data_IF_243451339754
#
_entry.id   IF_243451339754
#
_cell.length_a   1.000
_cell.length_b   1.000
_cell.length_c   1.000
_cell.angle_alpha   90.00
_cell.angle_beta   90.00
_cell.angle_gamma   90.00
#
_symmetry.space_group_name_H-M   'P 1'
#
loop_
_entity.id
_entity.type
_entity.pdbx_description
1 polymer ?
#
# COMPACT_ATOMS: atom_id res chain seq x y z
N UNK A 1 -36.00 25.89 37.66
CA UNK A 1 -34.52 24.44 37.26
C UNK A 1 -34.92 23.71 36.71
N UNK A 2 -35.92 23.05 36.06
CA UNK A 2 -35.93 22.02 35.40
C UNK A 2 -36.10 21.94 33.35
N UNK A 3 -35.92 22.82 32.71
CA UNK A 3 -35.40 23.26 31.29
C UNK A 3 -33.86 22.80 31.18
N UNK A 4 -32.90 23.17 32.06
CA UNK A 4 -31.42 23.70 32.04
C UNK A 4 -31.17 21.84 31.96
N UNK A 5 -31.91 20.69 32.57
CA UNK A 5 -31.20 19.28 32.73
C UNK A 5 -31.41 18.93 32.11
N UNK A 6 -32.73 18.76 30.95
CA UNK A 6 -33.17 18.51 29.64
C UNK A 6 -32.32 18.44 28.52
N UNK A 7 -32.14 20.24 28.45
CA UNK A 7 -31.38 19.99 27.28
C UNK A 7 -29.66 19.89 26.98
N UNK A 8 -28.99 19.34 28.44
CA UNK A 8 -28.09 18.85 28.69
C UNK A 8 -27.76 17.77 28.34
N UNK A 9 -29.02 16.87 28.50
CA UNK A 9 -29.25 15.14 28.22
C UNK A 9 -29.10 15.15 26.59
N UNK A 10 -30.00 15.86 25.83
CA UNK A 10 -30.34 16.01 24.43
C UNK A 10 -29.04 16.52 23.83
N UNK A 11 -28.15 17.39 24.12
CA UNK A 11 -26.93 17.46 23.72
C UNK A 11 -25.38 15.80 24.23
N UNK A 12 -25.79 15.42 25.29
CA UNK A 12 -24.73 14.56 25.81
C UNK A 12 -25.24 13.27 24.91
N UNK A 13 -26.60 13.13 24.48
CA UNK A 13 -26.66 11.94 23.77
C UNK A 13 -26.60 12.48 21.87
N UNK A 14 -26.56 13.52 21.63
CA UNK A 14 -26.25 13.56 20.13
C UNK A 14 -24.40 13.49 20.30
N UNK A 15 -24.15 13.96 21.54
CA UNK A 15 -22.23 13.83 21.84
C UNK A 15 -22.19 12.08 21.90
N UNK A 16 -22.65 11.31 22.71
CA UNK A 16 -22.45 10.01 22.63
C UNK A 16 -22.75 9.34 21.26
N UNK A 17 -23.70 9.95 20.39
CA UNK A 17 -23.83 9.65 19.10
C UNK A 17 -22.50 10.02 18.12
N UNK A 18 -21.69 10.20 18.62
CA UNK A 18 -20.15 10.44 18.02
C UNK A 18 -20.03 8.76 18.05
N UNK A 19 -20.23 7.96 17.52
CA UNK A 19 -20.68 6.39 17.44
C UNK A 19 -18.99 5.85 18.01
N UNK A 20 -18.72 4.68 18.96
CA UNK A 20 -17.48 4.22 18.95
C UNK A 20 -17.51 3.65 17.77
N UNK A 21 -16.19 3.70 17.11
CA UNK A 21 -15.80 2.89 15.66
C UNK A 21 -16.33 1.52 15.47
N UNK A 22 -17.69 0.81 14.56
CA UNK A 22 -17.98 -0.09 14.18
C UNK A 22 -16.98 -1.01 13.24
N UNK A 23 -17.14 -2.28 13.74
CA UNK A 23 -16.10 -2.99 12.62
C UNK A 23 -17.07 -3.08 11.93
N UNK A 24 -17.00 -3.58 10.45
CA UNK A 24 -17.77 -3.75 9.33
C UNK A 24 -16.85 -4.80 8.68
N UNK A 25 -17.09 -6.02 8.21
CA UNK A 25 -16.47 -7.40 7.63
C UNK A 25 -17.42 -7.30 6.39
N UNK A 26 -16.66 -7.07 5.12
CA UNK A 26 -17.00 -7.23 3.85
C UNK A 26 -17.84 -9.13 3.67
N UNK A 27 -18.75 -9.43 3.57
CA UNK A 27 -18.63 -10.89 3.64
C UNK A 27 -18.86 -11.64 4.83
N UNK A 28 -19.56 -12.72 4.37
CA UNK A 28 -19.97 -13.63 6.00
C UNK A 28 -18.86 -14.43 6.50
N UNK A 29 -18.88 -15.75 7.42
CA UNK A 29 -17.64 -16.29 7.45
C UNK A 29 -18.49 -17.81 7.18
N UNK A 30 -17.61 -18.52 6.33
CA UNK A 30 -17.44 -19.37 5.98
C UNK A 30 -18.34 -19.59 4.29
N UNK A 31 -18.07 -18.82 4.01
CA UNK A 31 -18.80 -17.89 2.07
C UNK A 31 -18.84 -19.31 1.36
N UNK A 32 -19.96 -19.84 0.41
CA UNK A 32 -19.80 -20.60 -0.47
C UNK A 32 -19.04 -19.76 -1.79
N UNK A 33 -18.54 -20.78 -2.64
CA UNK A 33 -17.66 -20.01 -4.01
C UNK A 33 -18.25 -18.41 -4.30
N UNK A 34 -19.25 -18.19 -4.54
CA UNK A 34 -20.13 -17.57 -5.24
C UNK A 34 -20.30 -16.39 -4.61
N UNK A 35 -20.03 -16.90 -3.35
CA UNK A 35 -20.52 -15.28 -2.14
C UNK A 35 -18.86 -14.57 -1.90
N UNK A 36 -17.88 -14.79 -2.36
CA UNK A 36 -16.62 -14.39 -2.49
C UNK A 36 -16.68 -13.14 -3.44
N UNK A 37 -17.48 -13.11 -4.72
CA UNK A 37 -17.47 -11.97 -5.42
C UNK A 37 -18.39 -10.62 -5.21
N UNK A 38 -17.95 -9.68 -4.21
CA UNK A 38 -18.10 -8.52 -3.90
C UNK A 38 -18.17 -7.37 -4.46
N UNK A 39 -19.42 -6.62 -4.61
CA UNK A 39 -19.27 -4.81 -5.28
C UNK A 39 -19.86 -4.34 -3.90
N UNK A 40 -19.07 -3.12 -3.63
CA UNK A 40 -18.99 -2.14 -2.36
C UNK A 40 -20.47 -1.90 -2.03
N UNK A 41 -21.31 -1.53 -3.18
CA UNK A 41 -22.24 -0.56 -3.22
C UNK A 41 -23.47 -1.91 -2.55
N UNK A 42 -23.39 -3.25 -3.17
CA UNK A 42 -24.42 -4.52 -2.53
C UNK A 42 -24.12 -5.50 -1.90
N UNK A 43 -22.65 -5.09 -1.55
CA UNK A 43 -22.15 -6.23 0.10
C UNK A 43 -22.84 -6.11 1.21
N UNK A 44 -23.08 -7.15 1.69
CA UNK A 44 -23.55 -7.08 3.13
C UNK A 44 -22.50 -7.09 3.94
N UNK A 45 -22.88 -6.44 5.02
CA UNK A 45 -21.59 -6.30 5.89
C UNK A 45 -22.17 -7.10 7.64
N UNK A 46 -21.01 -7.14 8.14
CA UNK A 46 -20.80 -7.96 9.41
C UNK A 46 -20.47 -6.93 10.33
N UNK A 47 -20.35 -7.41 11.65
CA UNK A 47 -20.06 -6.78 13.32
C UNK A 47 -18.55 -7.55 13.53
N UNK A 48 -18.36 -8.73 13.47
CA UNK A 48 -17.49 -9.64 13.52
C UNK A 48 -16.45 -10.44 12.92
N UNK A 49 -15.40 -10.56 13.17
CA UNK A 49 -14.43 -11.14 12.23
C UNK A 49 -14.66 -12.77 12.31
N UNK A 50 -14.51 -13.54 13.37
CA UNK A 50 -14.46 -14.48 13.79
C UNK A 50 -15.48 -15.54 13.80
N UNK A 51 -17.11 -14.64 14.17
CA UNK A 51 -18.05 -15.92 14.17
C UNK A 51 -19.34 -14.95 12.90
N UNK A 52 -20.07 -16.06 12.60
CA UNK A 52 -21.13 -15.69 11.66
C UNK A 52 -21.91 -14.77 12.72
N UNK A 53 -22.13 -13.93 12.02
CA UNK A 53 -23.36 -12.36 12.40
C UNK A 53 -24.33 -12.27 11.76
N UNK A 54 -25.31 -11.43 12.06
CA UNK A 54 -26.76 -10.87 11.28
C UNK A 54 -25.88 -9.84 10.50
N UNK A 55 -26.13 -9.70 9.31
CA UNK A 55 -26.05 -8.89 8.78
C UNK A 55 -26.16 -7.21 9.01
N UNK A 56 -25.44 -6.27 9.14
CA UNK A 56 -25.46 -4.78 9.64
C UNK A 56 -26.85 -4.03 8.56
N UNK A 57 -27.23 -3.59 9.27
CA UNK A 57 -28.64 -2.63 8.30
C UNK A 57 -27.93 -1.62 7.40
N UNK A 58 -26.38 -1.31 7.95
CA UNK A 58 -25.63 0.15 7.32
C UNK A 58 -24.70 -0.29 6.74
N UNK A 59 -24.14 0.24 5.56
CA UNK A 59 -22.56 0.47 4.94
C UNK A 59 -21.88 1.33 5.64
N UNK A 60 -20.33 0.66 5.83
CA UNK A 60 -19.54 1.59 6.63
C UNK A 60 -19.67 2.95 6.11
N UNK A 61 -19.59 3.93 7.42
CA UNK A 61 -19.12 5.26 7.04
C UNK A 61 -17.92 6.03 7.18
N UNK A 62 -17.96 7.05 7.38
CA UNK A 62 -16.62 7.90 7.29
C UNK A 62 -15.78 8.08 9.22
N UNK A 63 -16.65 7.03 9.97
CA UNK A 63 -16.11 6.96 11.26
C UNK A 63 -15.67 5.09 11.89
N UNK A 64 -15.89 4.58 10.59
CA UNK A 64 -16.56 3.02 10.50
C UNK A 64 -14.76 2.78 10.09
N UNK A 65 -14.28 1.45 11.16
CA UNK A 65 -13.23 0.51 10.50
C UNK A 65 -14.04 -0.57 9.62
N UNK A 66 -13.28 -0.90 8.36
CA UNK A 66 -13.69 -1.46 7.56
C UNK A 66 -12.23 -2.76 7.00
N UNK A 67 -12.87 -4.26 7.17
CA UNK A 67 -12.01 -5.28 6.65
C UNK A 67 -12.64 -6.03 5.75
N UNK A 68 -12.35 -5.96 4.46
CA UNK A 68 -12.56 -7.22 3.56
C UNK A 68 -11.60 -8.33 3.89
N UNK A 69 -12.87 -9.55 4.78
CA UNK A 69 -12.55 -10.25 4.84
C UNK A 69 -11.70 -11.11 4.54
N UNK A 70 -10.60 -12.14 5.37
CA UNK A 70 -9.50 -13.11 5.00
C UNK A 70 -10.37 -14.06 4.41
N UNK A 71 -9.91 -14.95 3.62
CA UNK A 71 -10.92 -16.42 2.78
C UNK A 71 -10.82 -16.12 1.19
N UNK A 72 -10.03 -15.31 0.96
CA UNK A 72 -10.03 -15.02 -0.73
C UNK A 72 -11.39 -14.31 -1.74
N UNK A 73 -11.78 -13.11 -0.71
CA UNK A 73 -12.90 -12.53 -0.93
C UNK A 73 -12.25 -11.44 -2.53
N UNK A 74 -12.96 -10.92 -3.16
CA UNK A 74 -12.91 -10.03 -4.19
C UNK A 74 -14.20 -9.29 -3.89
N UNK A 75 -12.87 -7.66 -3.16
CA UNK A 75 -14.27 -6.49 -3.41
C UNK A 75 -14.50 -5.28 -4.78
N UNK A 76 -14.72 -5.59 -5.17
CA UNK A 76 -14.82 -4.24 -6.69
C UNK A 76 -15.70 -3.06 -5.36
N UNK A 77 -14.96 -1.68 -5.39
CA UNK A 77 -15.20 -0.65 -5.25
C UNK A 77 -15.92 0.41 -6.11
N UNK A 78 -17.26 -0.08 -6.60
CA UNK A 78 -17.67 0.85 -7.93
C UNK A 78 -18.76 2.25 -7.27
N UNK A 79 -18.40 2.51 -6.25
CA UNK A 79 -18.68 3.92 -5.90
C UNK A 79 -17.51 4.50 -5.32
N UNK A 80 -17.87 5.80 -4.57
CA UNK A 80 -16.79 6.80 -3.59
C UNK A 80 -16.50 6.26 -2.70
N UNK A 81 -15.34 6.39 -1.92
CA UNK A 81 -15.32 5.52 -0.85
C UNK A 81 -14.85 6.34 0.25
N UNK A 82 -15.57 6.45 2.01
CA UNK A 82 -14.80 7.52 2.84
C UNK A 82 -14.85 6.28 3.99
N UNK A 83 -14.12 6.00 4.64
CA UNK A 83 -14.05 5.07 6.34
C UNK A 83 -12.64 5.23 6.85
N UNK A 84 -12.89 5.09 8.37
CA UNK A 84 -12.12 5.44 9.50
C UNK A 84 -10.72 4.80 9.10
N UNK A 85 -10.89 3.71 8.77
CA UNK A 85 -9.63 2.44 8.22
C UNK A 85 -10.45 1.40 7.31
N UNK A 86 -9.70 1.02 6.63
CA UNK A 86 -9.90 0.16 5.90
C UNK A 86 -8.16 -1.25 5.78
N UNK A 87 -8.56 -2.37 5.89
CA UNK A 87 -7.81 -3.58 6.49
C UNK A 87 -8.33 -4.36 5.16
N UNK A 88 -7.21 -5.25 4.45
CA UNK A 88 -7.44 -6.03 3.13
C UNK A 88 -7.07 -7.31 4.34
N UNK A 89 -8.12 -8.30 4.48
CA UNK A 89 -7.70 -9.86 4.86
C UNK A 89 -7.03 -10.64 4.06
N UNK A 90 -6.70 -11.85 4.62
CA UNK A 90 -6.08 -12.80 3.74
C UNK A 90 -6.54 -13.48 2.47
N UNK A 91 -5.04 -13.39 2.08
CA UNK A 91 -5.60 -13.59 0.48
C UNK A 91 -6.85 -13.33 -0.42
N UNK A 92 -7.17 -12.00 0.24
CA UNK A 92 -8.28 -11.03 -0.15
C UNK A 92 -7.94 -10.12 -1.22
N UNK A 93 -8.50 -9.59 -1.92
CA UNK A 93 -8.31 -8.92 -2.94
C UNK A 93 -9.61 -7.34 -3.51
N UNK A 94 -8.92 -6.30 -3.28
CA UNK A 94 -9.49 -4.74 -3.73
C UNK A 94 -9.02 -4.63 -4.63
N UNK A 95 -10.02 -4.24 -5.68
CA UNK A 95 -10.20 -3.30 -7.14
C UNK A 95 -10.77 -2.56 -6.66
N UNK A 96 -10.46 -1.45 -7.29
CA UNK A 96 -10.75 -0.27 -7.67
C UNK A 96 -10.50 0.58 -8.47
N UNK A 97 -11.37 0.69 -9.31
CA UNK A 97 -11.65 1.57 -10.69
C UNK A 97 -12.26 3.15 -10.82
N UNK A 98 -11.48 3.81 -11.67
CA UNK A 98 -11.95 5.12 -11.52
C UNK A 98 -13.01 5.97 -10.30
N UNK A 99 -12.67 5.51 -9.37
CA UNK A 99 -13.00 5.83 -7.93
C UNK A 99 -12.42 6.33 -7.02
N UNK A 100 -12.57 7.41 -6.18
CA UNK A 100 -12.06 8.24 -5.22
C UNK A 100 -11.82 6.90 -3.98
N UNK A 101 -10.73 6.64 -3.30
CA UNK A 101 -11.26 6.12 -1.65
C UNK A 101 -10.24 6.52 -0.93
N UNK A 102 -10.90 6.48 0.10
CA UNK A 102 -10.30 7.35 1.54
C UNK A 102 -10.42 7.04 2.65
N UNK A 103 -9.51 6.91 3.69
CA UNK A 103 -9.43 6.42 4.55
C UNK A 103 -9.08 7.34 5.50
N UNK A 104 -9.58 8.10 6.43
CA UNK A 104 -9.55 8.74 7.79
C UNK A 104 -7.82 9.15 8.25
N UNK A 105 -7.50 7.47 9.04
CA UNK A 105 -6.42 6.70 9.30
C UNK A 105 -5.86 6.02 8.60
N UNK A 106 -5.57 4.77 8.89
CA UNK A 106 -4.69 3.70 8.29
C UNK A 106 -5.19 2.69 7.07
N UNK A 107 -4.69 2.30 6.09
CA UNK A 107 -5.02 1.71 5.31
C UNK A 107 -3.64 0.23 5.88
N UNK A 108 -4.62 -0.80 5.81
CA UNK A 108 -3.34 -2.30 5.83
C UNK A 108 -3.85 -3.19 4.71
N UNK A 109 -2.70 -3.90 4.43
CA UNK A 109 -2.34 -5.23 4.02
C UNK A 109 -2.23 -6.40 4.64
N UNK A 110 -3.13 -7.19 4.79
CA UNK A 110 -2.46 -8.89 5.72
C UNK A 110 -1.50 -9.26 4.98
N UNK A 111 -0.20 -9.74 4.97
CA UNK A 111 0.49 -10.62 4.52
C UNK A 111 0.46 -12.09 4.20
N UNK A 112 -0.26 -12.67 3.56
CA UNK A 112 -0.92 -14.02 3.47
C UNK A 112 -0.56 -14.76 3.36
N UNK A 113 -1.13 -16.09 4.35
CA UNK A 113 -0.33 -17.11 4.63
C UNK A 113 0.13 -18.10 3.28
N UNK A 114 -0.81 -18.03 2.18
CA UNK A 114 -0.72 -18.94 1.21
C UNK A 114 -1.02 -18.86 -0.11
N UNK A 115 -1.65 -17.45 -0.51
CA UNK A 115 -1.45 -16.78 -1.39
C UNK A 115 -0.98 -14.86 -1.66
N UNK A 116 -1.65 -14.42 -2.09
CA UNK A 116 -1.70 -12.49 -2.28
C UNK A 116 -3.04 -11.97 -1.71
N UNK A 117 -2.79 -11.45 -0.74
CA UNK A 117 -3.32 -10.20 -0.65
C UNK A 117 -3.48 -9.23 -1.13
N UNK A 118 -4.23 -8.43 -1.86
CA UNK A 118 -3.98 -6.99 -3.01
C UNK A 118 -4.78 -6.11 -2.80
N UNK A 119 -4.15 -4.95 -2.98
CA UNK A 119 -5.20 -3.39 -3.38
C UNK A 119 -4.80 -3.20 -4.85
N UNK A 120 -5.91 -2.96 -5.59
CA UNK A 120 -5.03 -2.43 -7.11
C UNK A 120 -6.22 -1.51 -7.32
N UNK A 121 -5.45 -0.39 -7.67
CA UNK A 121 -6.14 1.20 -8.01
C UNK A 121 -6.13 0.98 -9.85
N UNK A 122 -6.75 1.62 -10.22
CA UNK A 122 -6.94 2.00 -11.58
C UNK A 122 -7.05 3.42 -11.99
N UNK A 123 -7.16 4.41 -12.43
CA UNK A 123 -7.11 5.86 -12.69
C UNK A 123 -8.08 6.11 -11.59
N UNK A 124 -7.55 6.10 -10.17
CA UNK A 124 -7.96 6.58 -8.99
C UNK A 124 -7.54 7.49 -8.28
N UNK A 125 -8.36 7.96 -7.14
CA UNK A 125 -7.42 9.16 -6.40
C UNK A 125 -7.52 8.37 -5.02
N UNK A 126 -6.66 8.19 -4.68
CA UNK A 126 -6.13 7.07 -2.98
C UNK A 126 -6.12 8.42 -1.74
N UNK A 127 -6.27 8.85 -1.04
CA UNK A 127 -5.94 9.39 -0.04
C UNK A 127 -6.37 8.62 1.58
N UNK A 128 -5.00 8.36 2.12
CA UNK A 128 -4.77 7.47 3.30
C UNK A 128 -4.29 8.76 3.98
N UNK A 129 -5.13 9.54 5.43
CA UNK A 129 -4.76 9.93 6.27
C UNK A 129 -4.02 9.87 7.19
N UNK A 130 -3.46 8.16 7.49
CA UNK A 130 -2.76 7.87 8.36
C UNK A 130 -1.69 6.76 7.61
N UNK A 131 -1.36 5.68 8.17
CA UNK A 131 -0.50 4.88 7.06
C UNK A 131 -0.71 3.67 6.77
N UNK A 132 -0.06 3.44 5.62
CA UNK A 132 0.24 2.23 4.76
C UNK A 132 0.83 1.41 5.22
N UNK A 133 0.03 0.49 5.68
CA UNK A 133 0.69 -0.88 6.81
C UNK A 133 0.62 -1.88 6.00
N UNK A 134 1.68 -2.74 6.34
CA UNK A 134 1.81 -4.25 5.80
C UNK A 134 1.74 -5.34 7.23
N UNK A 135 0.90 -5.88 7.66
CA UNK A 135 0.70 -6.83 8.48
C UNK A 135 0.63 -8.36 8.67
N UNK A 136 1.13 -9.05 9.36
CA UNK A 136 1.18 -10.28 9.67
C UNK A 136 0.04 -10.65 11.07
N UNK A 137 -0.85 -11.98 10.89
CA UNK A 137 -1.50 -12.70 11.83
C UNK A 137 0.14 -13.28 12.59
N UNK A 138 0.21 -13.40 13.66
CA UNK A 138 1.26 -13.58 14.66
C UNK A 138 1.09 -15.11 14.57
N UNK A 139 0.10 -15.77 14.72
CA UNK A 139 -0.47 -17.43 14.41
C UNK A 139 -0.16 -17.86 13.28
N UNK A 140 0.09 -17.28 12.05
CA UNK A 140 0.43 -17.99 10.80
C UNK A 140 1.84 -18.73 11.38
N UNK A 141 1.59 -19.70 10.45
CA UNK A 141 2.71 -20.75 9.87
C UNK A 141 3.64 -20.57 8.56
N UNK A 142 2.69 -19.62 8.44
CA UNK A 142 3.12 -19.94 6.65
C UNK A 142 3.03 -18.35 6.21
N UNK A 143 4.17 -18.02 5.76
CA UNK A 143 3.68 -16.20 4.63
C UNK A 143 3.77 -16.64 3.30
N UNK A 144 3.27 -15.60 2.13
CA UNK A 144 3.08 -15.87 0.90
C UNK A 144 3.48 -13.78 0.61
N UNK A 145 2.70 -13.23 0.13
CA UNK A 145 2.80 -11.83 -0.55
C UNK A 145 1.66 -10.86 0.01
N UNK A 146 1.87 -9.72 0.43
CA UNK A 146 0.79 -8.25 0.14
C UNK A 146 1.58 -8.04 -0.97
N UNK A 147 0.34 -7.09 -2.09
CA UNK A 147 0.40 -6.32 -3.40
C UNK A 147 -0.51 -5.05 -3.28
N UNK A 148 0.39 -3.74 -2.62
CA UNK A 148 -0.18 -2.13 -3.10
C UNK A 148 -0.43 -2.11 -4.65
N UNK A 149 -1.06 -2.01 -5.42
CA UNK A 149 -1.01 -2.02 -6.96
C UNK A 149 -1.54 -0.53 -7.81
N UNK A 150 -0.96 0.21 -8.06
CA UNK A 150 -1.62 1.39 -8.55
C UNK A 150 -1.07 1.63 -10.36
N UNK A 151 -1.73 1.55 -11.01
CA UNK A 151 -1.73 2.12 -12.38
C UNK A 151 -2.52 3.51 -13.16
N UNK A 152 -2.12 4.46 -13.32
CA UNK A 152 -2.31 5.61 -13.70
C UNK A 152 -3.21 6.67 -12.49
N UNK A 153 -2.69 6.50 -11.33
CA UNK A 153 -3.24 6.74 -9.92
C UNK A 153 -2.72 7.66 -9.42
N UNK A 154 -3.39 8.64 -8.26
CA UNK A 154 -2.64 9.45 -7.29
C UNK A 154 -2.71 8.82 -5.84
N UNK A 155 -1.98 8.38 -5.59
CA UNK A 155 -1.82 7.94 -3.87
C UNK A 155 -1.36 8.94 -3.09
N UNK A 156 -1.88 9.62 -1.96
CA UNK A 156 -1.70 10.62 -1.12
C UNK A 156 -1.79 9.99 0.31
N UNK A 157 -0.66 9.68 1.56
CA UNK A 157 -0.14 8.65 2.32
C UNK A 157 0.22 9.88 3.23
N UNK A 158 -0.60 10.13 4.25
CA UNK A 158 0.12 11.10 5.28
C UNK A 158 0.74 11.16 6.67
N UNK A 159 1.06 9.66 6.52
CA UNK A 159 2.08 8.69 7.36
C UNK A 159 3.07 8.30 7.04
N UNK A 160 3.29 7.13 7.77
CA UNK A 160 4.84 6.09 7.01
C UNK A 160 4.24 5.23 5.94
N UNK A 161 5.11 4.53 5.55
CA UNK A 161 5.29 3.48 5.06
C UNK A 161 5.40 2.58 6.49
N UNK A 162 4.90 1.47 6.61
CA UNK A 162 5.09 0.81 7.90
C UNK A 162 4.80 -1.02 7.20
N UNK A 163 6.08 -1.70 7.78
CA UNK A 163 6.23 -3.30 7.63
C UNK A 163 6.93 -3.75 8.73
N UNK A 164 5.78 -4.70 9.74
CA UNK A 164 6.78 -5.21 10.95
C UNK A 164 5.88 -6.53 10.69
N UNK A 165 6.83 -7.36 10.65
CA UNK A 165 7.10 -9.21 10.69
C UNK A 165 7.37 -8.97 11.98
N UNK A 166 6.16 -9.92 12.39
CA UNK A 166 5.90 -10.52 14.24
C UNK A 166 7.05 -11.80 13.85
N UNK A 167 8.28 -11.82 14.52
CA UNK A 167 8.89 -12.66 14.55
C UNK A 167 8.14 -13.97 15.56
N UNK A 168 7.90 -14.93 14.76
CA UNK A 168 7.81 -16.37 15.10
C UNK A 168 8.05 -17.37 14.31
N UNK A 169 9.45 -18.05 15.10
CA UNK A 169 10.65 -18.28 14.36
C UNK A 169 10.30 -19.64 13.85
N UNK A 170 9.20 -20.17 13.32
CA UNK A 170 8.19 -21.35 12.47
C UNK A 170 7.50 -21.01 11.28
N UNK A 171 7.91 -20.01 10.28
CA UNK A 171 7.81 -20.28 9.18
C UNK A 171 8.12 -20.88 8.21
N UNK A 172 7.30 -22.24 7.83
CA UNK A 172 8.49 -23.26 7.24
C UNK A 172 8.41 -23.39 5.78
N UNK A 173 8.41 -22.09 5.09
CA UNK A 173 7.48 -21.88 3.76
C UNK A 173 9.16 -21.64 3.00
N UNK A 174 9.17 -22.57 2.11
CA UNK A 174 10.92 -22.26 1.22
C UNK A 174 10.71 -20.92 0.58
N UNK A 175 9.82 -20.39 -0.05
CA UNK A 175 9.55 -19.43 -0.71
C UNK A 175 10.34 -17.75 -0.12
N UNK A 176 10.39 -16.77 -0.55
CA UNK A 176 10.45 -15.85 0.02
C UNK A 176 9.36 -14.65 -0.23
N UNK A 177 8.99 -14.65 1.28
CA UNK A 177 7.59 -13.56 1.54
C UNK A 177 8.00 -12.21 1.77
N UNK A 178 6.87 -11.16 2.03
CA UNK A 178 6.41 -10.05 2.62
C UNK A 178 5.60 -9.39 1.69
N UNK A 179 6.24 -7.84 1.47
CA UNK A 179 5.35 -6.82 1.22
C UNK A 179 5.86 -6.37 -0.55
N UNK A 180 5.05 -5.63 -1.34
CA UNK A 180 5.14 -5.08 -2.66
C UNK A 180 4.36 -3.37 -3.00
N UNK A 181 5.15 -3.17 -3.57
CA UNK A 181 4.40 -1.79 -4.00
C UNK A 181 4.61 -2.02 -5.65
N UNK A 182 3.94 -1.96 -6.38
CA UNK A 182 3.84 -1.77 -7.62
C UNK A 182 3.71 -0.55 -8.08
N UNK A 183 3.40 0.30 -8.96
CA UNK A 183 3.79 1.50 -9.56
C UNK A 183 4.02 1.21 -11.09
N UNK A 184 2.42 1.72 -11.99
CA UNK A 184 2.75 2.38 -13.38
C UNK A 184 2.14 3.06 -13.85
N UNK A 185 2.63 3.80 -15.03
CA UNK A 185 1.82 4.13 -15.84
C UNK A 185 2.65 6.17 -14.96
N UNK A 186 1.67 6.81 -15.54
CA UNK A 186 1.55 8.03 -14.44
C UNK A 186 1.28 7.95 -13.18
N UNK A 187 1.77 7.62 -12.75
CA UNK A 187 1.17 6.72 -11.41
C UNK A 187 2.00 7.74 -10.35
N UNK A 188 1.40 8.93 -9.21
CA UNK A 188 2.35 9.15 -8.19
C UNK A 188 1.63 8.83 -6.88
N UNK A 189 3.00 8.32 -5.92
CA UNK A 189 2.49 8.24 -4.77
C UNK A 189 3.38 8.92 -3.78
N UNK A 190 2.90 9.75 -2.38
CA UNK A 190 3.08 10.61 -1.78
C UNK A 190 3.62 10.01 -0.28
N UNK A 191 4.46 9.87 0.58
CA UNK A 191 3.93 9.74 1.98
C UNK A 191 4.33 11.13 2.85
N UNK A 192 3.83 11.67 3.44
CA UNK A 192 3.97 12.22 4.52
C UNK A 192 5.19 12.18 5.34
N UNK A 193 5.15 11.41 5.74
CA UNK A 193 6.38 10.82 6.75
C UNK A 193 7.41 9.92 6.11
N UNK A 194 7.79 8.97 6.36
CA UNK A 194 9.32 8.12 6.13
C UNK A 194 8.45 6.79 6.08
N UNK A 195 9.60 5.95 6.91
CA UNK A 195 9.71 4.72 6.58
C UNK A 195 9.87 4.24 7.89
N UNK A 196 9.31 2.94 8.03
CA UNK A 196 8.91 1.81 9.44
C UNK A 196 9.73 0.43 9.21
N UNK A 197 10.59 0.05 8.37
CA UNK A 197 10.57 -0.91 7.72
C UNK A 197 11.41 -2.28 9.02
N UNK A 198 11.04 -3.20 8.81
CA UNK A 198 11.26 -4.47 9.80
C UNK A 198 12.80 -4.79 9.63
N UNK A 199 14.06 -4.79 10.35
CA UNK A 199 15.49 -5.08 9.63
C UNK A 199 15.71 -6.75 9.38
N UNK A 200 14.11 -7.39 9.57
CA UNK A 200 14.69 -8.59 9.20
C UNK A 200 14.50 -9.12 7.28
N UNK A 201 13.77 -8.02 6.84
CA UNK A 201 13.84 -7.77 5.59
C UNK A 201 15.16 -7.63 5.04
N UNK A 202 16.54 -6.75 5.94
CA UNK A 202 18.01 -6.56 5.65
C UNK A 202 18.55 -8.20 5.96
N UNK A 203 18.22 -8.35 7.06
CA UNK A 203 19.17 -9.65 8.11
C UNK A 203 18.74 -10.85 7.18
N UNK A 204 17.70 -11.18 6.80
CA UNK A 204 17.06 -12.22 6.67
C UNK A 204 16.64 -12.52 5.09
N UNK A 205 17.55 -11.73 3.98
CA UNK A 205 16.89 -11.75 2.94
C UNK A 205 16.76 -13.02 1.35
N UNK A 206 16.84 -14.21 1.92
CA UNK A 206 16.29 -15.08 1.81
C UNK A 206 14.99 -15.58 1.96
N UNK A 207 14.50 -15.25 3.11
CA UNK A 207 13.36 -14.98 3.56
C UNK A 207 12.29 -14.25 3.27
N UNK A 208 13.21 -13.13 3.17
CA UNK A 208 11.99 -11.69 3.38
C UNK A 208 11.90 -10.55 2.76
N UNK A 209 11.27 -9.90 2.34
CA UNK A 209 11.45 -9.17 1.08
C UNK A 209 10.37 -7.99 1.17
N UNK A 210 10.44 -6.44 1.08
CA UNK A 210 10.01 -5.38 0.69
C UNK A 210 10.36 -5.41 -0.44
N UNK A 211 9.37 -5.14 -1.92
CA UNK A 211 9.87 -4.53 -2.77
C UNK A 211 8.91 -3.78 -3.89
N UNK A 212 9.98 -2.74 -4.08
CA UNK A 212 9.31 -1.49 -5.03
C UNK A 212 9.38 -2.13 -6.49
N UNK A 213 7.84 -1.71 -7.14
CA UNK A 213 8.09 -2.48 -8.59
C UNK A 213 7.54 -0.92 -9.33
N UNK A 214 8.72 -0.18 -10.64
CA UNK A 214 8.41 0.36 -11.11
C UNK A 214 8.05 0.13 -12.50
N UNK A 215 6.98 0.38 -13.36
CA UNK A 215 6.70 -0.22 -14.52
C UNK A 215 6.36 1.37 -15.77
N UNK A 216 6.74 1.24 -16.98
CA UNK A 216 6.69 2.31 -17.35
C UNK A 216 5.45 1.70 -18.20
N UNK A 217 4.80 2.89 -18.54
CA UNK A 217 3.45 3.13 -19.50
C UNK A 217 3.50 4.15 -20.39
N UNK A 218 3.35 3.71 -21.84
CA UNK A 218 3.29 4.82 -22.58
C UNK A 218 3.84 6.07 -22.27
N UNK A 219 4.84 5.57 -22.27
CA UNK A 219 6.06 6.69 -21.97
C UNK A 219 6.57 6.77 -20.53
N UNK A 220 5.31 7.01 -20.05
CA UNK A 220 5.28 7.59 -18.65
C UNK A 220 5.87 6.51 -17.25
N UNK A 221 6.67 7.19 -16.59
CA UNK A 221 7.58 6.60 -15.50
C UNK A 221 6.46 6.88 -14.14
N UNK A 222 6.22 5.94 -13.36
CA UNK A 222 5.97 6.42 -11.93
C UNK A 222 7.15 7.00 -11.09
N UNK A 223 6.53 7.25 -9.86
CA UNK A 223 7.24 8.00 -8.62
C UNK A 223 6.26 7.58 -7.29
N UNK A 224 7.54 7.73 -6.56
CA UNK A 224 7.29 7.60 -4.52
C UNK A 224 8.04 8.52 -4.29
N UNK A 225 7.71 9.24 -3.41
CA UNK A 225 8.06 10.49 -2.66
C UNK A 225 8.32 10.37 -1.00
N UNK A 226 9.04 10.46 -0.06
CA UNK A 226 8.78 10.26 1.18
C UNK A 226 9.17 11.90 1.75
N UNK A 227 8.17 12.50 2.50
CA UNK A 227 8.60 13.78 3.27
C UNK A 227 9.67 14.08 4.35
N UNK A 228 9.60 12.55 5.16
CA UNK A 228 10.48 12.39 6.11
C UNK A 228 12.01 11.76 5.77
N UNK A 229 12.69 10.98 7.45
CA UNK A 229 13.77 10.05 7.06
C UNK A 229 13.02 8.93 6.49
N UNK A 230 12.93 8.31 5.61
CA UNK A 230 13.20 6.82 5.13
C UNK A 230 14.48 6.44 4.29
N UNK A 231 14.35 4.96 5.08
CA UNK A 231 15.26 4.24 4.86
C UNK A 231 14.91 2.68 4.66
N UNK A 232 16.02 2.69 2.97
CA UNK A 232 15.10 1.27 2.73
C UNK A 232 16.35 0.61 2.36
N UNK A 233 16.94 0.33 3.11
CA UNK A 233 17.94 -0.61 3.36
C UNK A 233 17.57 -2.03 3.52
N UNK A 234 17.96 -2.98 2.48
CA UNK A 234 17.53 -4.53 2.43
C UNK A 234 16.32 -4.56 1.09
N UNK A 235 15.76 -3.26 0.81
CA UNK A 235 14.83 -3.43 0.20
C UNK A 235 15.07 -4.08 -1.27
N UNK A 236 14.22 -4.72 -1.91
CA UNK A 236 14.20 -4.99 -3.56
C UNK A 236 13.76 -4.04 -4.77
N UNK A 237 13.78 -3.60 -5.34
CA UNK A 237 13.77 -2.70 -6.74
C UNK A 237 13.51 -3.60 -8.01
N UNK A 238 12.49 -3.25 -8.57
CA UNK A 238 12.42 -3.90 -10.01
C UNK A 238 12.01 -2.83 -11.08
N UNK A 239 12.49 -3.18 -12.56
CA UNK A 239 12.23 -2.06 -13.10
C UNK A 239 11.66 -2.27 -14.32
N UNK A 240 10.63 -2.30 -14.72
CA UNK A 240 10.17 -2.64 -16.23
C UNK A 240 10.31 -1.00 -17.33
N UNK A 241 11.11 -1.02 -17.89
CA UNK A 241 10.87 0.48 -18.53
C UNK A 241 11.88 -0.07 -20.35
N UNK A 242 10.62 0.73 -20.84
CA UNK A 242 10.90 -0.04 -22.56
C UNK A 242 10.45 1.39 -23.55
N UNK A 243 9.83 1.89 -23.17
CA UNK A 243 9.40 2.93 -24.25
C UNK A 243 9.45 4.60 -23.54
N UNK A 244 9.89 4.98 -22.57
CA UNK A 244 10.38 5.87 -22.19
C UNK A 244 11.21 7.26 -23.00
N UNK A 245 10.71 8.42 -23.26
CA UNK A 245 11.64 9.44 -23.51
C UNK A 245 12.61 9.62 -23.61
N UNK A 246 13.86 10.49 -23.97
CA UNK A 246 14.99 11.08 -23.54
C UNK A 246 14.43 12.23 -21.90
N UNK A 247 14.89 12.19 -20.98
CA UNK A 247 15.39 12.95 -20.13
C UNK A 247 15.48 12.40 -18.48
N UNK A 248 15.13 13.17 -17.91
CA UNK A 248 15.39 12.39 -16.39
C UNK A 248 13.80 12.35 -15.35
N UNK A 249 14.39 11.34 -15.24
CA UNK A 249 13.03 10.94 -14.37
C UNK A 249 12.78 10.19 -12.48
N UNK A 250 12.61 10.86 -11.75
CA UNK A 250 12.25 10.79 -10.53
C UNK A 250 11.64 9.57 -10.21
N UNK A 251 12.22 8.01 -9.37
CA UNK A 251 11.87 7.43 -9.67
C UNK A 251 11.09 6.96 -7.58
N UNK A 252 12.70 7.42 -7.21
CA UNK A 252 12.01 7.64 -5.64
C UNK A 252 12.76 9.06 -5.76
N UNK A 253 11.84 10.03 -4.88
CA UNK A 253 12.57 11.30 -4.19
C UNK A 253 12.41 11.01 -2.86
N UNK A 254 13.26 11.63 -1.62
CA UNK A 254 13.59 11.72 -0.54
C UNK A 254 13.86 13.35 -0.02
N UNK A 255 12.57 14.09 0.49
CA UNK A 255 12.68 15.98 0.95
C UNK A 255 13.73 15.15 1.99
N UNK A 256 13.90 14.56 2.71
CA UNK A 256 14.93 14.23 3.76
C UNK A 256 16.17 13.71 3.63
N UNK A 257 17.32 14.62 3.48
CA UNK A 257 19.07 14.67 3.20
C UNK A 257 19.63 13.06 4.20
N UNK A 258 18.78 12.45 5.56
CA UNK A 258 18.86 11.36 6.07
C UNK A 258 18.69 10.38 5.21
N UNK A 259 17.53 10.79 4.64
CA UNK A 259 16.97 9.06 3.75
C UNK A 259 18.09 8.41 2.95
N UNK A 260 17.30 7.48 2.43
CA UNK A 260 18.48 6.19 1.63
C UNK A 260 18.02 5.19 0.99
N UNK A 261 18.33 5.12 -0.42
CA UNK A 261 18.09 3.50 -0.51
C UNK A 261 18.60 2.27 0.37
N UNK A 262 20.04 2.59 0.97
CA UNK A 262 20.62 1.53 1.74
C UNK A 262 21.47 0.79 0.98
N UNK A 263 22.09 -0.54 1.08
CA UNK A 263 22.33 -2.24 0.59
C UNK A 263 21.31 -2.58 -0.44
N UNK A 264 20.36 -2.46 -1.69
CA UNK A 264 19.44 -3.15 -1.44
C UNK A 264 19.77 -4.19 -1.96
N UNK A 265 19.21 -5.67 -1.73
CA UNK A 265 19.36 -7.15 -1.44
C UNK A 265 19.00 -7.70 -2.86
N UNK A 266 18.26 -6.90 -3.58
CA UNK A 266 18.12 -7.29 -5.51
C UNK A 266 17.93 -6.11 -6.03
N UNK A 267 18.18 -5.63 -7.23
CA UNK A 267 18.33 -4.92 -8.40
C UNK A 267 17.75 -5.94 -9.56
N UNK A 268 16.81 -5.63 -10.05
CA UNK A 268 15.87 -6.05 -11.74
C UNK A 268 15.81 -5.02 -12.24
N UNK A 269 16.17 -5.01 -13.45
CA UNK A 269 15.93 -4.20 -14.43
C UNK A 269 15.56 -5.17 -15.92
N UNK A 270 13.77 -4.83 -16.57
CA UNK A 270 13.58 -5.74 -17.54
C UNK A 270 13.79 -6.94 -17.21
N UNK A 271 13.57 -7.64 -15.87
CA UNK A 271 13.68 -9.21 -15.57
C UNK A 271 15.19 -9.96 -15.34
N UNK A 272 16.34 -8.63 -15.65
CA UNK A 272 17.63 -8.84 -15.05
C UNK A 272 18.25 -8.44 -14.54
N UNK A 273 19.51 -9.38 -13.68
CA UNK A 273 19.75 -8.10 -12.35
C UNK A 273 20.71 -6.94 -13.43
N UNK A 274 20.77 -6.00 -12.25
CA UNK A 274 21.22 -4.92 -12.87
C UNK A 274 22.12 -4.02 -11.75
N UNK A 275 23.15 -3.70 -11.68
CA UNK A 275 23.36 -2.38 -10.54
C UNK A 275 23.16 -1.22 -11.04
N UNK A 276 23.06 -0.49 -9.87
CA UNK A 276 22.70 1.07 -9.70
C UNK A 276 23.91 1.35 -10.41
N UNK A 277 23.71 2.94 -11.48
CA UNK A 277 24.70 3.50 -12.39
C UNK A 277 25.39 2.90 -14.08
N UNK A 278 24.84 1.24 -14.01
CA UNK A 278 25.35 0.90 -15.10
C UNK A 278 24.43 1.39 -15.99
N UNK A 279 24.95 1.03 -17.02
CA UNK A 279 24.15 1.60 -18.62
C UNK A 279 23.32 0.27 -19.09
N UNK A 280 22.13 1.07 -20.12
CA UNK A 280 21.24 0.13 -20.75
C UNK A 280 20.75 1.12 -21.69
N UNK A 281 20.35 -0.17 -22.65
CA UNK A 281 19.45 0.52 -24.03
C UNK A 281 18.22 0.98 -23.82
N UNK A 282 17.29 1.85 -24.12
CA UNK A 282 16.07 1.98 -24.48
C UNK A 282 16.05 2.17 -25.77
N UNK A 283 15.60 1.51 -26.85
CA UNK A 283 15.69 1.32 -28.13
C UNK A 283 17.17 2.14 -28.48
N UNK A 284 17.51 2.99 -29.32
CA UNK A 284 18.88 3.37 -29.38
C UNK A 284 19.83 4.52 -28.55
N UNK A 285 19.01 4.79 -27.49
CA UNK A 285 19.34 5.46 -25.86
C UNK A 285 19.90 4.72 -25.63
N UNK A 286 21.08 6.06 -24.99
CA UNK A 286 21.58 4.93 -23.39
C UNK A 286 20.72 5.66 -22.67
N UNK A 287 20.64 4.90 -21.45
CA UNK A 287 20.26 4.88 -20.21
C UNK A 287 20.51 4.67 -18.79
N UNK A 288 20.13 4.93 -17.96
CA UNK A 288 20.68 4.29 -16.47
C UNK A 288 19.96 4.70 -15.33
N UNK A 289 19.93 4.03 -13.91
CA UNK A 289 19.13 4.06 -13.23
C UNK A 289 20.24 4.75 -12.15
N UNK A 290 20.31 5.12 -11.27
CA UNK A 290 21.23 5.63 -10.55
C UNK A 290 20.86 6.90 -9.17
N UNK A 291 21.48 6.75 -7.65
CA UNK A 291 21.17 7.82 -6.63
C UNK A 291 21.96 9.30 -7.42
N UNK A 292 20.99 10.02 -7.28
CA UNK A 292 21.65 11.40 -8.02
C UNK A 292 20.63 12.83 -7.33
N UNK A 293 21.10 14.05 -7.56
CA UNK A 293 20.07 14.88 -6.50
C UNK A 293 19.10 14.88 -7.45
N UNK A 294 17.58 15.10 -7.24
CA UNK A 294 16.59 15.55 -8.28
C UNK A 294 16.45 16.72 -8.03
N UNK A 295 16.30 16.96 -9.47
CA UNK A 295 15.66 18.64 -9.71
C UNK A 295 14.50 18.96 -9.08
N UNK A 296 13.44 18.11 -8.66
CA UNK A 296 12.22 18.10 -7.92
C UNK A 296 12.21 17.72 -6.45
N UNK A 297 13.15 17.84 -5.76
CA UNK A 297 13.04 17.51 -3.85
C UNK A 297 13.35 18.97 -3.62
N UNK A 298 13.08 18.75 -2.25
CA UNK A 298 13.38 20.06 -1.44
C UNK A 298 14.95 20.39 -1.18
N UNK A 299 15.41 19.04 -1.31
CA UNK A 299 17.12 18.92 -1.08
C UNK A 299 17.47 18.09 -2.45
N UNK A 300 18.44 19.76 -2.94
CA UNK A 300 18.31 19.68 -4.75
C UNK A 300 19.84 19.31 -4.27
N UNK A 301 20.67 19.21 -3.01
CA UNK A 301 22.19 19.24 -3.00
C UNK A 301 22.18 17.67 -3.30
N UNK A 302 21.66 16.68 -2.17
CA UNK A 302 21.63 15.46 -1.48
C UNK A 302 21.67 14.26 -2.98
N UNK A 303 22.73 13.62 -3.40
CA UNK A 303 22.35 12.92 -4.31
C UNK A 303 21.87 11.31 -4.05
N UNK A 304 20.84 11.17 -3.33
CA UNK A 304 20.18 10.56 -2.54
C UNK A 304 18.97 9.66 -3.19
N UNK A 305 18.12 10.48 -3.88
CA UNK A 305 17.25 10.06 -5.01
C UNK A 305 17.35 9.06 -5.95
N UNK A 306 16.69 7.97 -5.89
CA UNK A 306 16.72 7.47 -7.57
C UNK A 306 16.04 7.83 -8.45
N UNK A 307 16.80 7.88 -9.48
CA UNK A 307 16.48 8.74 -10.77
C UNK A 307 16.91 7.71 -11.98
N UNK A 308 16.10 7.60 -12.80
CA UNK A 308 16.22 6.91 -14.53
C UNK A 308 16.58 8.27 -15.17
N UNK A 309 17.86 8.05 -15.73
CA UNK A 309 18.41 9.10 -16.78
C UNK A 309 18.30 8.88 -17.73
N UNK A 310 17.95 9.09 -19.13
CA UNK A 310 18.08 8.32 -20.72
C UNK A 310 18.12 9.76 -21.77
N UNK A 311 19.69 9.02 -22.07
CA UNK A 311 19.91 10.26 -22.82
C UNK A 311 19.42 10.67 -24.35
N UNK A 312 19.44 12.02 -24.80
CA UNK A 312 18.82 12.67 -26.10
C UNK A 312 18.96 11.77 -27.16
#
# INVERSE_FOLDING_TARGET
>A
MKFAKTLAFFYLSIFAATAFPMNHFAGKVNPSKEDKDLKWTTAKWYDNGDFETKALPSKPGPNDNTTLRWGSYKLTVDCDVNVASFSIGDDSKLICNKRNFKTKRNFNLAISPYGESRAEFTGSNVDIGGSLSYSFYEKHTKASYANFKATDSKINIKNDLTVIIPFNGRFKNPAKRGGKIELEGKTTMSFGNGTVIDSLIKDMPTEWMFRFIFREKDGNIPTISFEKEANLDGCEFEFDIKNAKPGTYTLIRFDNKKSSIGKPNKVMLNGKDYAFGSEFKIGNKSAKIMLAPSPNSKDTRTPNDLILQISK
#
